data_IF_373943808829
#
_entry.id   IF_373943808829
#
_cell.length_a   1.000
_cell.length_b   1.000
_cell.length_c   1.000
_cell.angle_alpha   90.00
_cell.angle_beta   90.00
_cell.angle_gamma   90.00
#
_symmetry.space_group_name_H-M   'P 1'
#
loop_
_entity.id
_entity.type
_entity.pdbx_description
1 polymer ?
#
# COMPACT_ATOMS: atom_id res chain seq x y z
N UNK A 1 -2.13 1.94 18.95
CA UNK A 1 -3.33 1.14 19.00
C UNK A 1 -3.71 0.78 19.62
N UNK A 2 -5.06 0.00 19.65
CA UNK A 2 -5.31 -0.98 20.82
C UNK A 2 -5.78 -2.22 20.33
N UNK A 3 -4.89 -3.30 20.89
CA UNK A 3 -5.76 -4.58 20.29
C UNK A 3 -6.79 -5.22 20.75
N UNK A 4 -7.44 -4.97 19.93
CA UNK A 4 -8.85 -5.70 20.81
C UNK A 4 -9.05 -7.51 20.44
N UNK A 5 -7.87 -8.12 19.81
CA UNK A 5 -8.05 -9.71 19.71
C UNK A 5 -6.40 -10.16 19.50
N UNK A 6 -5.47 -10.87 19.62
CA UNK A 6 -4.93 -11.30 19.39
C UNK A 6 -4.67 -12.62 18.31
N UNK A 7 -3.46 -12.07 17.49
CA UNK A 7 -3.56 -13.30 16.56
C UNK A 7 -2.47 -14.53 16.34
N UNK A 8 -2.55 -15.78 15.28
CA UNK A 8 -1.49 -16.67 16.19
C UNK A 8 -0.54 -16.87 14.68
N UNK A 9 -1.34 -16.34 13.30
CA UNK A 9 -0.90 -16.45 12.10
C UNK A 9 -0.11 -15.32 10.88
N UNK A 10 0.77 -14.33 12.40
CA UNK A 10 1.33 -13.43 11.99
C UNK A 10 1.16 -11.97 10.77
N UNK A 11 -0.45 -11.85 10.63
CA UNK A 11 -1.18 -10.79 10.36
C UNK A 11 -1.52 -9.86 11.20
N UNK A 12 -1.29 -8.75 11.20
CA UNK A 12 -2.00 -7.65 12.37
C UNK A 12 -3.06 -7.02 11.23
N UNK A 13 -4.31 -7.28 12.00
CA UNK A 13 -5.21 -6.20 11.14
C UNK A 13 -5.61 -5.19 12.19
N UNK A 14 -6.18 -4.13 10.79
CA UNK A 14 -6.70 -2.62 11.71
C UNK A 14 -7.55 -2.15 10.85
N UNK A 15 -8.85 -1.04 11.37
CA UNK A 15 -9.07 -0.34 10.36
C UNK A 15 -8.76 0.97 10.41
N UNK A 16 -7.91 1.66 9.28
CA UNK A 16 -7.71 2.76 9.54
C UNK A 16 -8.86 3.73 8.27
N UNK A 17 -9.51 4.66 9.07
CA UNK A 17 -10.37 4.84 8.27
C UNK A 17 -11.70 3.83 8.73
N UNK A 18 -12.36 3.90 7.34
CA UNK A 18 -13.29 3.59 7.29
C UNK A 18 -13.29 1.71 6.80
N UNK A 19 -12.27 1.61 6.27
CA UNK A 19 -12.27 0.07 5.54
C UNK A 19 -11.04 -0.57 6.40
N UNK A 20 -11.56 -2.04 6.52
CA UNK A 20 -10.08 -2.88 7.34
C UNK A 20 -8.85 -3.50 6.51
N UNK A 21 -7.69 -3.03 6.90
CA UNK A 21 -6.49 -3.88 6.29
C UNK A 21 -6.39 -4.97 6.96
N UNK A 22 -5.09 -5.75 6.59
CA UNK A 22 -4.26 -6.30 7.11
C UNK A 22 -2.98 -6.32 6.95
N UNK A 23 -1.52 -6.18 7.49
CA UNK A 23 -0.84 -6.38 7.38
C UNK A 23 0.35 -7.74 7.63
N UNK A 24 1.16 -8.15 7.12
CA UNK A 24 2.38 -8.69 7.94
C UNK A 24 3.17 -8.23 8.41
N UNK A 25 4.50 -8.75 9.48
CA UNK A 25 5.56 -7.81 10.07
C UNK A 25 6.34 -6.95 9.16
N UNK A 26 6.34 -7.37 8.03
CA UNK A 26 7.13 -6.51 6.57
C UNK A 26 6.44 -5.21 6.30
N UNK A 27 4.50 -5.32 6.15
CA UNK A 27 4.06 -4.47 5.43
C UNK A 27 3.53 -3.88 7.12
N UNK A 28 4.04 -3.95 7.89
CA UNK A 28 3.80 -2.95 9.17
C UNK A 28 4.99 -2.47 9.64
N UNK A 29 6.02 -2.68 9.43
CA UNK A 29 7.78 -2.33 9.39
C UNK A 29 7.44 -0.81 8.31
N UNK A 30 7.08 -1.12 7.23
CA UNK A 30 6.98 -0.67 5.52
C UNK A 30 5.78 0.73 6.48
N UNK A 31 4.29 0.19 6.81
CA UNK A 31 4.04 1.45 7.21
C UNK A 31 4.35 2.11 8.08
N UNK A 32 5.03 1.74 9.16
CA UNK A 32 5.46 2.74 10.13
C UNK A 32 6.77 3.47 9.53
N UNK A 33 7.72 3.41 8.71
CA UNK A 33 8.32 3.62 8.12
C UNK A 33 7.68 5.34 7.54
N UNK A 34 6.70 4.75 6.67
CA UNK A 34 5.69 5.98 5.98
C UNK A 34 5.28 7.06 6.77
N UNK A 35 4.56 6.44 8.24
CA UNK A 35 4.01 7.29 8.64
C UNK A 35 4.95 7.97 9.91
N UNK A 36 6.32 7.52 9.79
CA UNK A 36 7.54 8.59 10.40
C UNK A 36 8.46 9.13 9.41
N UNK A 37 8.23 8.85 8.20
CA UNK A 37 8.83 9.43 6.66
C UNK A 37 10.09 9.23 7.47
N UNK A 38 10.14 8.04 7.44
CA UNK A 38 11.72 7.04 7.83
C UNK A 38 12.22 6.18 6.90
N UNK A 39 13.10 5.79 7.26
CA UNK A 39 13.44 4.84 5.79
C UNK A 39 12.74 3.50 5.76
N UNK A 40 12.44 3.42 4.56
CA UNK A 40 11.49 1.86 4.14
C UNK A 40 12.38 0.09 4.46
N UNK A 41 12.18 -0.67 4.97
CA UNK A 41 12.78 -1.44 5.13
C UNK A 41 13.04 -2.60 4.51
N UNK A 42 14.65 -3.07 4.16
CA UNK A 42 15.05 -3.88 3.74
C UNK A 42 14.28 -5.07 3.99
N UNK A 43 13.37 -5.31 3.65
CA UNK A 43 12.21 -6.84 3.81
C UNK A 43 11.20 -6.12 2.64
N UNK A 44 10.97 -7.69 2.18
CA UNK A 44 9.30 -7.97 1.36
C UNK A 44 8.10 -7.83 2.47
N UNK A 45 7.43 -7.07 2.30
CA UNK A 45 5.88 -7.13 3.37
C UNK A 45 4.83 -6.86 2.55
N UNK A 46 3.70 -7.70 3.21
CA UNK A 46 2.28 -7.68 1.82
C UNK A 46 1.26 -7.30 3.41
N UNK A 47 0.61 -6.18 2.17
CA UNK A 47 -0.66 -5.17 2.77
C UNK A 47 -1.91 -5.80 2.51
N UNK A 48 -3.04 -6.58 2.65
CA UNK A 48 -4.24 -6.52 2.04
C UNK A 48 -5.21 -6.00 2.52
N UNK A 49 -6.36 -4.93 1.51
CA UNK A 49 -7.80 -4.72 1.99
C UNK A 49 -8.48 -5.18 0.99
N UNK A 50 -9.35 -5.94 2.02
CA UNK A 50 -10.27 -7.11 1.00
C UNK A 50 -11.72 -6.11 0.43
N UNK A 51 -11.88 -5.24 1.13
CA UNK A 51 -12.82 -4.17 0.55
C UNK A 51 -12.43 -2.73 0.15
N UNK A 52 -11.41 -3.03 -0.27
CA UNK A 52 -10.92 -1.93 -1.19
C UNK A 52 -10.35 -0.73 -0.09
N UNK A 53 -10.23 0.44 -0.62
CA UNK A 53 -10.12 1.56 -0.16
C UNK A 53 -10.88 2.54 -0.69
N UNK A 54 -10.78 3.87 0.40
CA UNK A 54 -11.70 5.02 0.02
C UNK A 54 -10.86 6.29 -1.60
N UNK A 55 -9.70 5.72 -1.82
CA UNK A 55 -8.92 6.04 -2.88
C UNK A 55 -7.48 7.10 -1.68
N UNK A 56 -6.40 6.68 -2.70
CA UNK A 56 -5.02 7.60 -2.44
C UNK A 56 -5.05 8.21 -3.73
N UNK A 57 -3.87 9.02 -3.49
CA UNK A 57 -3.11 9.85 -4.60
C UNK A 57 -1.98 8.89 -5.20
N UNK A 58 -1.76 8.57 -6.20
CA UNK A 58 -0.80 7.80 -7.31
C UNK A 58 0.55 8.12 -7.12
N UNK A 59 0.20 9.56 -7.05
CA UNK A 59 1.93 10.39 -6.77
C UNK A 59 2.49 10.82 -5.69
N UNK A 60 1.79 10.79 -4.68
CA UNK A 60 1.92 11.58 -3.50
C UNK A 60 1.71 10.82 -2.56
N UNK A 61 3.02 10.63 -1.56
CA UNK A 61 2.21 9.24 -0.53
C UNK A 61 2.08 10.21 0.69
N UNK A 62 1.99 10.93 0.89
CA UNK A 62 1.51 12.15 1.82
C UNK A 62 0.19 12.93 1.46
N UNK A 63 -0.15 12.76 0.55
CA UNK A 63 -1.88 13.43 -0.37
C UNK A 63 -2.99 12.70 1.31
N UNK A 64 -3.52 13.86 1.86
CA UNK A 64 -4.56 13.52 2.42
C UNK A 64 -5.95 13.36 1.71
N UNK A 65 -6.22 14.39 0.94
CA UNK A 65 -7.27 14.75 -0.22
C UNK A 65 -7.41 14.15 -1.44
N UNK A 66 -8.26 14.18 -1.90
CA UNK A 66 -8.50 14.37 -3.52
C UNK A 66 -8.18 15.27 -4.08
N UNK A 67 -7.10 15.55 -5.24
CA UNK A 67 -7.31 17.06 -5.98
C UNK A 67 -7.13 16.56 -7.48
N UNK A 68 -7.62 17.66 -8.00
CA UNK A 68 -7.59 17.28 -10.05
C UNK A 68 -6.09 16.87 -10.36
N UNK A 69 -4.68 17.10 -9.58
CA UNK A 69 -3.88 16.94 -10.49
C UNK A 69 -3.21 15.66 -9.41
N UNK A 70 -3.67 15.11 -8.37
CA UNK A 70 -3.08 14.36 -7.27
C UNK A 70 -3.08 12.50 -8.15
N UNK A 71 -3.82 12.45 -9.12
CA UNK A 71 -4.24 11.04 -9.72
C UNK A 71 -4.63 10.27 -8.91
N UNK A 72 -5.59 10.66 -7.75
CA UNK A 72 -6.28 9.30 -6.92
C UNK A 72 -7.23 9.00 -7.71
N UNK A 73 -6.91 7.45 -6.79
CA UNK A 73 -6.95 6.21 -7.47
C UNK A 73 -8.17 5.94 -6.26
N UNK A 74 -9.05 5.25 -6.50
CA UNK A 74 -10.49 4.27 -5.64
C UNK A 74 -9.90 3.09 -6.07
N UNK A 75 -9.11 1.97 -4.98
CA UNK A 75 -9.12 0.83 -5.44
C UNK A 75 -10.02 -0.48 -4.96
N UNK A 76 -10.64 -1.13 -5.99
CA UNK A 76 -11.09 -2.33 -4.97
C UNK A 76 -9.98 -3.13 -4.12
N UNK A 77 -10.70 -4.93 -4.37
CA UNK A 77 -10.23 -5.60 -3.55
C UNK A 77 -8.89 -6.26 -3.66
N UNK A 78 -7.30 -5.69 -3.47
CA UNK A 78 -6.57 -5.57 -3.62
C UNK A 78 -5.10 -6.08 -2.31
N UNK A 79 -4.29 -6.53 -2.76
CA UNK A 79 -2.71 -6.63 -1.98
C UNK A 79 -1.81 -5.80 -2.50
N UNK A 80 -1.28 -4.78 -1.78
CA UNK A 80 0.02 -3.83 -1.58
C UNK A 80 1.41 -5.19 -1.32
N UNK A 81 2.27 -4.77 -2.37
CA UNK A 81 3.78 -5.83 -2.04
C UNK A 81 4.71 -4.54 -1.67
N UNK A 82 5.36 -4.57 -0.72
CA UNK A 82 6.01 -3.19 0.07
C UNK A 82 7.29 -3.72 0.10
N UNK A 83 8.46 -2.56 0.55
CA UNK A 83 9.46 -2.48 0.78
C UNK A 83 10.70 -2.50 0.12
N UNK A 84 11.63 -2.36 0.48
CA UNK A 84 12.70 -2.37 -0.53
C UNK A 84 13.11 -4.03 -1.32
N UNK A 85 13.14 -4.58 -1.26
CA UNK A 85 13.17 -6.06 -1.82
C UNK A 85 12.28 -6.66 -2.69
N UNK A 86 11.05 -5.40 -2.39
CA UNK A 86 10.04 -5.55 -3.95
C UNK A 86 10.82 -5.02 -5.38
N UNK A 87 11.48 -4.18 -4.82
CA UNK A 87 11.91 -3.52 -6.30
C UNK A 87 12.31 -4.11 -7.34
N UNK A 88 12.95 -5.29 -7.55
CA UNK A 88 13.26 -6.11 -8.83
C UNK A 88 11.87 -6.46 -9.67
N UNK A 89 10.82 -6.65 -8.69
CA UNK A 89 9.20 -6.84 -8.62
C UNK A 89 8.71 -5.86 -9.60
N UNK A 90 8.84 -4.40 -9.09
CA UNK A 90 8.40 -3.48 -9.49
C UNK A 90 8.66 -3.24 -11.16
N UNK A 91 9.92 -3.73 -12.10
CA UNK A 91 10.48 -3.10 -13.23
C UNK A 91 9.65 -3.91 -13.95
N UNK A 92 8.62 -5.01 -13.90
CA UNK A 92 8.10 -5.42 -14.70
C UNK A 92 6.70 -4.53 -14.86
N UNK A 93 6.55 -3.43 -14.09
CA UNK A 93 4.81 -3.13 -14.26
C UNK A 93 5.13 -1.92 -14.87
N UNK A 94 3.80 -1.26 -14.82
CA UNK A 94 3.17 -0.01 -15.30
C UNK A 94 3.28 1.40 -14.26
N UNK A 95 4.24 2.32 -15.02
CA UNK A 95 4.56 3.47 -13.46
C UNK A 95 4.21 4.57 -13.91
N UNK A 96 3.06 4.70 -14.91
CA UNK A 96 2.36 5.66 -14.79
C UNK A 96 1.50 6.36 -14.35
N UNK A 97 1.30 7.87 -14.26
CA UNK A 97 0.73 8.66 -12.76
C UNK A 97 -0.73 7.79 -12.94
N UNK A 98 -1.49 7.87 -14.08
CA UNK A 98 -2.72 7.46 -14.31
C UNK A 98 -2.80 5.96 -14.33
N UNK A 99 -3.38 4.87 -13.62
CA UNK A 99 -3.01 3.79 -13.58
C UNK A 99 -4.45 3.22 -13.26
N UNK A 100 -4.96 2.11 -13.87
CA UNK A 100 -6.20 0.75 -13.60
C UNK A 100 -6.48 0.37 -12.66
N UNK A 101 -7.11 0.54 -11.61
CA UNK A 101 -6.91 -0.07 -10.37
C UNK A 101 -7.40 -1.72 -10.57
N UNK A 102 -8.40 -1.98 -11.86
CA UNK A 102 -8.40 -3.51 -12.00
C UNK A 102 -6.86 -4.02 -12.51
N UNK A 103 -5.81 -3.78 -12.56
CA UNK A 103 -4.92 -4.45 -13.33
C UNK A 103 -3.88 -3.82 -12.03
N UNK A 104 -2.24 -5.08 -12.40
CA UNK A 104 -1.38 -4.37 -11.56
C UNK A 104 -0.52 -3.67 -11.70
N UNK A 105 0.10 -2.05 -11.00
CA UNK A 105 0.76 -1.50 -11.45
C UNK A 105 1.78 -0.92 -9.84
N UNK A 106 2.44 -0.05 -10.40
CA UNK A 106 3.25 0.74 -9.60
C UNK A 106 2.90 1.97 -8.78
N UNK A 107 2.79 1.78 -7.68
CA UNK A 107 2.22 3.34 -6.58
C UNK A 107 3.09 3.94 -6.39
N UNK A 108 3.13 5.21 -6.10
CA UNK A 108 4.17 6.15 -6.00
C UNK A 108 5.59 6.19 -6.48
N UNK A 109 5.72 5.81 -8.06
CA UNK A 109 6.27 5.05 -8.77
C UNK A 109 7.79 6.23 -8.58
N UNK A 110 9.22 5.73 -7.90
CA UNK A 110 10.27 6.66 -8.02
C UNK A 110 10.12 7.52 -6.56
N UNK A 111 9.42 7.10 -5.42
CA UNK A 111 9.59 7.76 -4.06
C UNK A 111 10.35 6.11 -3.82
N UNK A 112 10.54 6.40 -2.17
CA UNK A 112 11.07 5.27 -1.10
C UNK A 112 9.84 4.06 -0.89
N UNK A 113 8.52 4.55 -0.90
CA UNK A 113 7.49 4.09 -0.60
C UNK A 113 6.62 3.33 -1.90
N UNK A 114 7.74 2.90 -2.74
CA UNK A 114 7.12 2.97 -4.20
C UNK A 114 6.34 0.99 -3.51
N UNK A 115 5.55 0.79 -4.53
CA UNK A 115 5.19 -0.46 -4.22
C UNK A 115 4.35 -1.29 -5.07
N UNK A 116 3.98 -2.14 -5.55
CA UNK A 116 2.65 -3.05 -5.96
C UNK A 116 1.75 -2.91 -5.65
N UNK A 117 0.78 -2.43 -6.91
CA UNK A 117 -0.67 -2.60 -6.00
C UNK A 117 -1.21 -3.76 -7.50
N UNK A 118 -1.93 -5.15 -6.57
CA UNK A 118 -2.34 -5.80 -7.04
C UNK A 118 -4.16 -5.68 -6.82
N UNK A 119 -4.43 -6.14 -7.46
CA UNK A 119 -6.25 -6.28 -7.73
C UNK A 119 -6.08 -8.10 -7.48
N UNK A 120 -7.52 -7.77 -6.66
CA UNK A 120 -8.01 -9.16 -6.78
C UNK A 120 -9.03 -9.50 -7.42
N UNK A 121 -9.46 -8.89 -8.34
CA UNK A 121 -10.64 -8.84 -9.28
C UNK A 121 -10.62 -9.43 -10.31
#
# INVERSE_FOLDING_TARGET
MKTVREGENGWTCMKPGTNPMCADAGGLEWMHALMSKGETPHKLGFIYMLLGDGGASNIDPFAAEETPDNNWIVSGPHVMIVGTEAKSLLEGYPRAAVADPAKPYVMWAGTPYEHLMLSMQ
#
